data_IF_326012557265
#
_entry.id   IF_326012557265
#
_cell.length_a   1.000
_cell.length_b   1.000
_cell.length_c   1.000
_cell.angle_alpha   90.00
_cell.angle_beta   90.00
_cell.angle_gamma   90.00
#
_symmetry.space_group_name_H-M   'P 1'
#
loop_
_entity.id
_entity.type
_entity.pdbx_description
1 polymer ?
#
# COMPACT_ATOMS: atom_id res chain seq x y z
N UNK A 1 11.75 27.19 -11.83
CA UNK A 1 11.55 25.62 -11.42
C UNK A 1 11.14 24.98 -12.13
N UNK A 2 12.18 23.54 -12.36
CA UNK A 2 12.07 22.42 -12.91
C UNK A 2 10.75 21.37 -12.66
N UNK A 3 9.26 20.48 -13.43
CA UNK A 3 9.15 19.76 -12.75
C UNK A 3 8.88 18.41 -13.87
N UNK A 4 9.06 17.33 -13.40
CA UNK A 4 9.22 15.86 -14.19
C UNK A 4 7.82 15.51 -14.33
N UNK A 5 7.36 15.22 -15.15
CA UNK A 5 6.39 14.89 -15.59
C UNK A 5 6.44 13.03 -16.19
N UNK A 6 6.30 11.93 -15.56
CA UNK A 6 6.84 10.62 -15.73
C UNK A 6 5.63 10.27 -17.01
N UNK A 7 5.99 10.10 -18.62
CA UNK A 7 5.69 9.43 -19.10
C UNK A 7 4.75 8.23 -18.83
N UNK A 8 5.23 7.23 -18.09
CA UNK A 8 4.71 6.06 -17.56
C UNK A 8 2.97 6.14 -17.03
N UNK A 9 3.11 7.35 -16.21
CA UNK A 9 1.85 7.59 -15.59
C UNK A 9 0.89 7.99 -16.38
N UNK A 10 1.13 8.07 -17.68
CA UNK A 10 -0.45 8.71 -18.87
C UNK A 10 -0.08 7.43 -19.50
N UNK A 11 -0.68 6.08 -19.32
CA UNK A 11 -1.45 5.72 -20.22
C UNK A 11 -2.41 5.91 -20.89
N UNK A 12 -2.45 4.99 -21.68
CA UNK A 12 -3.81 5.18 -22.78
C UNK A 12 -4.91 5.00 -22.09
N UNK A 13 -4.99 3.87 -21.27
CA UNK A 13 -6.02 3.56 -20.35
C UNK A 13 -6.52 4.48 -19.56
N UNK A 14 -5.79 5.60 -19.28
CA UNK A 14 -6.20 6.95 -17.83
C UNK A 14 -7.47 7.46 -18.20
N UNK A 15 -8.70 7.23 -17.52
CA UNK A 15 -9.41 8.10 -17.53
C UNK A 15 -9.16 9.17 -18.15
N UNK A 16 -10.08 9.69 -19.48
CA UNK A 16 -10.79 10.86 -20.31
C UNK A 16 -10.10 12.41 -19.09
N UNK A 17 -11.25 11.84 -18.07
CA UNK A 17 -11.23 13.22 -17.65
C UNK A 17 -10.33 13.69 -16.80
N UNK A 18 -9.65 12.35 -16.20
CA UNK A 18 -8.31 12.72 -15.19
C UNK A 18 -7.43 13.14 -15.91
N UNK A 19 -7.09 12.92 -17.20
CA UNK A 19 -5.86 13.54 -18.11
C UNK A 19 -6.40 14.95 -18.56
N UNK A 20 -7.26 15.22 -18.83
CA UNK A 20 -7.38 16.52 -19.05
C UNK A 20 -7.59 17.43 -17.53
N UNK A 21 -7.72 17.07 -16.57
CA UNK A 21 -7.34 17.89 -15.30
C UNK A 21 -6.33 17.75 -14.77
N UNK A 22 -5.24 16.87 -15.37
CA UNK A 22 -3.46 16.96 -15.54
C UNK A 22 -3.04 17.53 -16.48
N UNK A 23 -3.64 17.89 -17.90
CA UNK A 23 -3.15 18.59 -18.44
C UNK A 23 -3.51 19.99 -18.08
N UNK A 24 -5.04 20.52 -17.91
CA UNK A 24 -4.86 21.50 -17.04
C UNK A 24 -4.48 22.44 -15.90
N UNK A 25 -3.62 21.05 -15.24
CA UNK A 25 -2.76 21.58 -13.66
C UNK A 25 -1.32 22.13 -14.43
N UNK A 26 -0.95 21.40 -15.27
CA UNK A 26 0.68 21.39 -15.98
C UNK A 26 0.47 22.39 -16.73
N UNK A 27 -0.68 23.37 -17.55
CA UNK A 27 -0.63 24.76 -18.15
C UNK A 27 -0.87 25.55 -17.29
N UNK A 28 -1.03 25.51 -16.16
CA UNK A 28 -1.23 26.30 -14.82
C UNK A 28 0.18 26.52 -14.18
N UNK A 29 1.20 25.41 -13.88
CA UNK A 29 2.48 25.13 -13.34
C UNK A 29 3.19 26.12 -14.40
N UNK A 30 2.94 25.94 -15.90
CA UNK A 30 3.93 26.99 -16.94
C UNK A 30 3.58 28.13 -16.98
N UNK A 31 2.43 28.44 -16.53
CA UNK A 31 1.74 30.30 -16.62
C UNK A 31 2.33 30.32 -15.28
N UNK A 32 2.07 29.89 -14.40
CA UNK A 32 3.41 30.25 -13.15
C UNK A 32 4.58 30.44 -13.10
N UNK A 33 5.20 30.14 -14.29
CA UNK A 33 6.16 30.27 -14.57
C UNK A 33 7.71 29.02 -14.27
N UNK A 34 6.89 27.47 -14.26
CA UNK A 34 7.60 26.44 -14.40
C UNK A 34 8.12 25.93 -15.45
N UNK A 35 9.38 25.49 -15.67
CA UNK A 35 8.91 24.38 -16.50
C UNK A 35 9.20 22.80 -16.80
N UNK A 36 8.05 22.70 -17.44
CA UNK A 36 7.56 21.08 -17.61
C UNK A 36 7.80 20.49 -18.25
N UNK A 37 8.76 19.23 -18.23
CA UNK A 37 9.74 18.34 -18.81
C UNK A 37 9.07 16.80 -18.87
N UNK A 38 8.43 16.19 -20.11
CA UNK A 38 8.60 14.76 -19.66
C UNK A 38 9.97 14.13 -19.35
N UNK A 39 9.42 12.95 -18.28
CA UNK A 39 10.28 12.20 -17.59
C UNK A 39 10.27 11.23 -17.91
N UNK A 40 11.22 9.63 -18.41
CA UNK A 40 11.35 8.78 -18.21
C UNK A 40 11.31 7.96 -16.51
N UNK A 41 10.84 6.96 -16.23
CA UNK A 41 10.41 6.11 -15.29
C UNK A 41 10.68 4.66 -15.32
N UNK A 42 11.06 3.47 -16.08
CA UNK A 42 11.00 2.98 -16.87
C UNK A 42 11.28 1.69 -15.76
N UNK A 43 11.18 1.46 -14.68
CA UNK A 43 11.25 0.82 -13.34
C UNK A 43 9.82 1.17 -12.52
N UNK A 44 9.27 2.40 -13.27
CA UNK A 44 7.59 2.46 -12.15
C UNK A 44 6.72 1.02 -12.29
N UNK A 45 7.03 0.34 -13.62
CA UNK A 45 6.02 -0.96 -13.57
C UNK A 45 6.18 -2.10 -12.44
N UNK A 46 7.10 -2.09 -11.95
CA UNK A 46 7.37 -2.64 -10.47
C UNK A 46 6.76 -2.46 -9.40
N UNK A 47 6.68 -0.92 -9.50
CA UNK A 47 6.43 -0.32 -7.96
C UNK A 47 5.26 -0.91 -7.21
N UNK A 48 4.56 -1.16 -7.77
CA UNK A 48 3.43 -2.02 -7.35
C UNK A 48 3.76 -3.59 -6.35
N UNK A 49 4.02 -4.26 -7.31
CA UNK A 49 4.95 -5.44 -6.90
C UNK A 49 5.82 -5.64 -5.99
N UNK A 50 7.37 -4.34 -6.33
CA UNK A 50 7.80 -4.39 -4.78
C UNK A 50 6.90 -4.05 -3.77
N UNK A 51 6.27 -3.36 -3.88
CA UNK A 51 5.67 -2.69 -2.59
C UNK A 51 4.65 -3.84 -1.95
N UNK A 52 4.53 -5.01 -2.75
CA UNK A 52 3.07 -5.53 -2.43
C UNK A 52 4.58 -6.89 -2.04
N UNK A 53 5.61 -7.41 -2.33
CA UNK A 53 6.57 -8.13 -0.92
C UNK A 53 6.89 -7.37 -0.48
N UNK A 54 8.03 -6.15 0.09
CA UNK A 54 8.35 -5.32 1.16
C UNK A 54 7.52 -5.05 2.22
N UNK A 55 6.29 -4.66 1.91
CA UNK A 55 5.06 -4.27 2.66
C UNK A 55 4.55 -5.45 3.37
N UNK A 56 4.24 -6.57 2.82
CA UNK A 56 3.71 -7.49 3.36
C UNK A 56 4.97 -8.82 4.26
N UNK A 57 6.56 -8.59 3.91
CA UNK A 57 7.14 -8.87 4.39
C UNK A 57 7.76 -7.90 6.25
N UNK A 58 7.60 -6.61 5.90
CA UNK A 58 7.40 -5.90 7.49
C UNK A 58 6.44 -6.14 7.86
N UNK A 59 4.47 -5.75 7.33
CA UNK A 59 3.99 -6.35 7.91
C UNK A 59 3.89 -7.41 8.99
N UNK A 60 4.21 -8.57 8.47
CA UNK A 60 4.74 -10.16 8.94
C UNK A 60 5.30 -9.73 10.18
N UNK A 61 6.48 -8.99 9.90
CA UNK A 61 7.86 -9.10 11.15
C UNK A 61 6.96 -8.34 12.22
N UNK A 62 6.63 -7.10 11.71
CA UNK A 62 5.87 -5.99 13.00
C UNK A 62 4.68 -7.10 13.51
N UNK A 63 4.10 -7.70 13.17
CA UNK A 63 2.72 -8.37 13.80
C UNK A 63 3.23 -9.70 14.07
N UNK A 64 4.11 -10.31 13.89
CA UNK A 64 4.61 -11.27 14.51
C UNK A 64 4.85 -11.52 16.44
N UNK A 65 4.81 -9.76 16.75
CA UNK A 65 5.17 -9.75 18.49
C UNK A 65 3.53 -9.76 18.83
N UNK A 66 2.36 -10.00 18.52
CA UNK A 66 1.21 -10.11 18.35
C UNK A 66 1.08 -11.98 18.11
N UNK A 67 1.78 -12.57 19.11
CA UNK A 67 2.25 -13.66 18.77
C UNK A 67 0.58 -14.55 20.41
N UNK A 68 0.50 -13.63 20.74
CA UNK A 68 -0.43 -14.22 22.31
C UNK A 68 -0.12 -13.94 23.44
N UNK A 69 1.14 -14.14 22.82
CA UNK A 69 1.92 -14.54 24.55
C UNK A 69 2.10 -13.45 26.03
N UNK A 70 2.35 -11.90 24.97
CA UNK A 70 2.71 -10.94 25.93
C UNK A 70 1.18 -10.06 26.37
N UNK A 71 0.30 -9.99 24.73
CA UNK A 71 -0.85 -9.25 25.15
C UNK A 71 -1.84 -10.00 24.06
N UNK A 72 -2.91 -9.67 24.77
CA UNK A 72 -4.01 -10.69 23.82
C UNK A 72 -5.04 -11.16 25.14
N UNK A 73 -6.55 -11.25 25.16
CA UNK A 73 -7.56 -11.97 25.49
C UNK A 73 -6.85 -13.36 26.47
N UNK A 74 -6.52 -12.99 27.60
CA UNK A 74 -6.46 -14.07 28.12
C UNK A 74 -7.49 -14.62 28.71
N UNK A 75 -8.43 -15.91 28.36
CA UNK A 75 -9.34 -16.83 29.31
C UNK A 75 -8.43 -17.51 30.16
N UNK A 76 -8.31 -17.68 31.48
CA UNK A 76 -7.56 -18.17 32.38
C UNK A 76 -8.70 -19.83 32.31
N UNK A 77 -7.76 -20.41 31.73
CA UNK A 77 -7.79 -22.60 30.96
C UNK A 77 -6.45 -22.90 31.50
N UNK A 78 -7.19 -24.27 32.02
CA UNK A 78 -6.38 -25.16 32.82
C UNK A 78 -5.40 -26.34 31.95
N UNK A 79 -4.40 -25.82 31.57
CA UNK A 79 -3.65 -26.61 30.41
C UNK A 79 -3.29 -26.03 28.71
N UNK A 80 -2.21 -26.10 28.17
CA UNK A 80 -1.68 -25.56 27.22
C UNK A 80 -2.54 -25.92 26.37
N UNK A 81 -3.03 -27.53 26.00
CA UNK A 81 -3.55 -27.81 25.09
C UNK A 81 -5.11 -27.25 24.64
N UNK A 82 -5.77 -27.08 25.84
CA UNK A 82 -7.24 -26.83 26.09
C UNK A 82 -6.99 -25.13 25.43
N UNK A 83 -6.15 -24.23 25.90
CA UNK A 83 -6.20 -22.75 25.74
C UNK A 83 -5.92 -23.01 23.60
N UNK A 84 -5.11 -23.73 23.45
CA UNK A 84 -5.00 -23.70 22.09
C UNK A 84 -6.27 -24.23 21.05
N UNK A 85 -7.28 -24.75 21.77
CA UNK A 85 -8.23 -25.56 20.82
C UNK A 85 -9.56 -24.41 21.21
N UNK A 86 -9.32 -24.11 21.95
CA UNK A 86 -10.65 -22.89 22.46
C UNK A 86 -10.32 -21.15 21.54
N UNK A 87 -9.07 -21.22 21.50
CA UNK A 87 -8.41 -19.70 20.74
C UNK A 87 -9.37 -20.06 19.09
N UNK A 88 -8.39 -21.36 18.24
CA UNK A 88 -8.90 -21.82 16.87
C UNK A 88 -10.78 -21.60 17.08
N UNK A 89 -11.21 -22.07 18.00
CA UNK A 89 -12.79 -22.44 17.50
C UNK A 89 -13.65 -21.27 17.54
N UNK A 90 -13.23 -20.11 18.33
CA UNK A 90 -13.98 -19.05 18.33
C UNK A 90 -13.53 -18.18 17.27
N UNK A 91 -12.23 -18.08 16.50
CA UNK A 91 -12.07 -17.46 15.73
C UNK A 91 -13.24 -17.92 14.35
N UNK A 92 -14.03 -18.79 14.09
CA UNK A 92 -14.71 -19.34 13.01
C UNK A 92 -16.52 -19.51 12.97
N UNK A 93 -16.67 -18.83 14.25
CA UNK A 93 -18.04 -18.15 14.73
C UNK A 93 -18.20 -16.98 14.52
N UNK A 94 -17.44 -15.97 14.38
CA UNK A 94 -17.94 -14.54 13.90
C UNK A 94 -17.76 -14.46 12.55
N UNK A 95 -17.52 -15.10 11.62
CA UNK A 95 -17.74 -14.46 10.39
C UNK A 95 -19.03 -14.44 10.09
#
# INVERSE_FOLDING_TARGET
>A
MVIGIPTEYFPEQLDPSVRALLDEACERLIDAGAEVRPVSLPHTEFAIPCYYVLATAEASSNLARYDGVRFGVRVPAEGLERMYEGTRGKFLVRG
#
